data_IF_010697756291
#
_entry.id   IF_010697756291
#
_cell.length_a   1.000
_cell.length_b   1.000
_cell.length_c   1.000
_cell.angle_alpha   90.00
_cell.angle_beta   90.00
_cell.angle_gamma   90.00
#
_symmetry.space_group_name_H-M   'P 1'
#
loop_
_entity.id
_entity.type
_entity.pdbx_description
1 polymer ?
#
# COMPACT_ATOMS: atom_id res chain seq x y z
N UNK A 1 15.17 -16.77 -3.60
CA UNK A 1 14.30 -17.80 -3.80
C UNK A 1 13.45 -17.14 -4.77
N UNK A 2 13.44 -17.62 -5.92
CA UNK A 2 12.66 -16.64 -7.09
C UNK A 2 10.87 -16.98 -6.19
N UNK A 3 10.31 -15.28 -7.14
CA UNK A 3 9.13 -15.27 -7.39
C UNK A 3 8.12 -16.36 -7.20
N UNK A 4 6.93 -16.93 -7.00
CA UNK A 4 6.21 -17.43 -6.96
C UNK A 4 4.72 -16.72 -7.37
N UNK A 5 3.77 -16.91 -7.81
CA UNK A 5 2.75 -15.93 -8.31
C UNK A 5 1.31 -16.64 -7.56
N UNK A 6 1.47 -16.79 -6.20
CA UNK A 6 0.06 -17.70 -5.93
C UNK A 6 -1.22 -16.74 -5.47
N UNK A 7 -2.30 -17.47 -5.63
CA UNK A 7 -3.27 -16.78 -5.10
C UNK A 7 -3.25 -16.52 -3.31
N UNK A 8 -3.65 -15.15 -3.39
CA UNK A 8 -3.88 -14.46 -1.97
C UNK A 8 -5.53 -14.54 -1.68
N UNK A 9 -6.17 -15.06 -0.68
CA UNK A 9 -7.85 -15.04 -0.81
C UNK A 9 -8.34 -13.86 -0.76
N UNK A 10 -8.04 -13.02 -0.15
CA UNK A 10 -8.58 -11.27 -0.31
C UNK A 10 -8.77 -11.08 -1.70
N UNK A 11 -7.74 -11.33 -2.83
CA UNK A 11 -8.01 -10.93 -4.08
C UNK A 11 -8.76 -11.51 -4.53
N UNK A 12 -9.63 -12.41 -4.02
CA UNK A 12 -10.22 -13.45 -5.11
C UNK A 12 -11.75 -12.91 -5.08
N UNK A 13 -12.21 -13.33 -5.82
CA UNK A 13 -13.77 -12.37 -6.41
C UNK A 13 -14.99 -13.26 -5.56
N UNK A 14 -14.33 -14.77 -5.22
CA UNK A 14 -15.44 -15.52 -4.75
C UNK A 14 -15.49 -15.30 -3.09
N UNK A 15 -14.33 -14.72 -2.54
CA UNK A 15 -14.36 -14.49 -0.94
C UNK A 15 -14.78 -13.22 -0.54
N UNK A 16 -15.66 -13.47 0.73
CA UNK A 16 -16.97 -12.68 1.21
C UNK A 16 -16.06 -11.82 1.59
N UNK A 17 -16.80 -10.69 1.00
CA UNK A 17 -16.93 -9.44 1.55
C UNK A 17 -16.28 -8.96 3.25
N UNK A 18 -17.39 -9.18 3.75
CA UNK A 18 -17.04 -9.90 5.27
C UNK A 18 -15.51 -10.40 5.90
N UNK A 19 -14.86 -10.96 4.83
CA UNK A 19 -13.56 -11.43 4.95
C UNK A 19 -12.45 -10.88 4.59
N UNK A 20 -12.77 -9.83 3.21
CA UNK A 20 -11.84 -9.53 2.92
C UNK A 20 -11.71 -7.79 3.58
N UNK A 21 -12.90 -8.02 3.96
CA UNK A 21 -13.06 -6.39 5.20
C UNK A 21 -12.02 -6.87 6.35
N UNK A 22 -12.51 -7.51 6.74
CA UNK A 22 -11.66 -8.12 7.93
C UNK A 22 -10.01 -8.02 8.31
N UNK A 23 -9.72 -8.54 6.86
CA UNK A 23 -8.39 -8.81 6.56
C UNK A 23 -7.90 -7.65 6.37
N UNK A 24 -8.55 -6.24 5.62
CA UNK A 24 -8.10 -5.04 5.54
C UNK A 24 -8.03 -4.47 7.04
N UNK A 25 -9.21 -4.73 7.39
CA UNK A 25 -9.18 -3.60 9.09
C UNK A 25 -7.30 -4.37 9.95
N UNK A 26 -7.71 -5.27 9.71
CA UNK A 26 -6.24 -5.87 10.44
C UNK A 26 -4.69 -5.26 9.73
N UNK A 27 -4.97 -5.21 8.66
CA UNK A 27 -3.47 -4.68 8.23
C UNK A 27 -3.61 -2.92 7.92
N UNK A 28 -4.80 -2.72 8.19
CA UNK A 28 -4.89 -1.21 8.69
C UNK A 28 -4.17 -0.88 10.34
N UNK A 29 -4.77 -1.27 10.72
CA UNK A 29 -4.76 -2.08 12.46
C UNK A 29 -2.76 -2.00 12.52
N UNK A 30 -2.50 -2.73 11.64
CA UNK A 30 -0.86 -2.73 12.00
C UNK A 30 -0.33 -1.66 11.43
N UNK A 31 -0.50 -1.01 10.24
CA UNK A 31 0.30 -0.39 9.72
C UNK A 31 0.10 0.89 10.55
N UNK A 32 -1.23 1.25 11.12
CA UNK A 32 -1.15 2.42 11.72
C UNK A 32 -0.61 2.60 13.37
N UNK A 33 -1.30 1.36 14.11
CA UNK A 33 -0.52 1.42 15.28
C UNK A 33 0.88 1.10 15.38
N UNK A 34 1.12 -0.11 14.44
CA UNK A 34 2.06 0.00 14.81
C UNK A 34 3.27 0.70 13.66
N UNK A 35 2.78 1.37 13.22
CA UNK A 35 3.56 2.46 12.49
C UNK A 35 4.85 1.94 11.01
N UNK A 36 4.63 0.84 10.73
CA UNK A 36 5.28 -0.04 9.89
C UNK A 36 6.47 1.43 8.78
N UNK A 37 5.59 2.25 8.44
CA UNK A 37 5.96 2.60 7.12
C UNK A 37 6.43 4.24 7.85
N UNK A 38 6.66 4.58 8.96
CA UNK A 38 7.05 5.54 9.73
C UNK A 38 8.47 5.97 8.63
N UNK A 39 9.64 4.93 8.50
CA UNK A 39 10.47 4.80 8.19
C UNK A 39 11.04 5.60 6.96
N UNK A 40 9.67 5.34 6.08
CA UNK A 40 9.75 5.80 4.49
C UNK A 40 9.25 7.27 4.70
N UNK A 41 8.87 7.99 5.34
CA UNK A 41 7.83 8.91 5.62
C UNK A 41 8.78 10.37 5.01
N UNK A 42 10.53 10.02 4.87
CA UNK A 42 11.02 11.06 4.79
C UNK A 42 11.25 10.79 2.97
N UNK A 43 11.59 9.52 2.49
CA UNK A 43 11.61 9.45 1.40
C UNK A 43 10.29 9.80 0.39
N UNK A 44 9.02 9.58 0.90
CA UNK A 44 8.12 9.49 0.19
C UNK A 44 7.24 11.43 0.32
N UNK A 45 8.09 12.19 1.46
CA UNK A 45 7.89 13.64 1.18
C UNK A 45 9.11 14.58 0.26
N UNK A 46 10.19 13.59 0.28
CA UNK A 46 11.08 14.31 -0.80
C UNK A 46 10.62 13.92 -2.29
N UNK A 47 9.88 12.60 -2.22
CA UNK A 47 9.43 12.41 -3.67
C UNK A 47 8.23 13.55 -4.23
N UNK A 48 7.50 13.75 -3.34
CA UNK A 48 6.29 14.47 -3.24
C UNK A 48 7.02 16.12 -3.56
N UNK A 49 7.80 16.43 -2.77
CA UNK A 49 8.32 17.99 -3.15
C UNK A 49 8.58 17.71 -4.69
N UNK A 50 9.58 16.96 -4.87
CA UNK A 50 10.81 16.94 -6.57
C UNK A 50 9.48 16.63 -7.50
N UNK A 51 8.47 15.65 -7.02
CA UNK A 51 7.00 15.83 -8.27
C UNK A 51 6.58 17.43 -8.06
N UNK A 52 6.73 18.37 -7.30
CA UNK A 52 5.66 19.38 -6.71
C UNK A 52 4.49 18.70 -6.81
N UNK A 53 3.90 17.46 -6.18
CA UNK A 53 2.72 17.42 -6.19
C UNK A 53 1.63 17.81 -4.77
N UNK A 54 0.80 18.34 -5.32
CA UNK A 54 -0.46 18.90 -4.39
C UNK A 54 -1.43 17.70 -3.84
N UNK A 55 -1.73 17.12 -4.72
CA UNK A 55 -2.11 15.53 -4.24
C UNK A 55 -1.41 14.21 -4.45
N UNK A 56 -2.44 13.22 -3.64
CA UNK A 56 -1.45 11.90 -3.84
C UNK A 56 -2.65 11.01 -3.99
N UNK A 57 -2.56 9.94 -4.82
CA UNK A 57 -3.53 9.25 -5.25
C UNK A 57 -2.92 7.65 -4.87
N UNK A 58 -3.27 6.88 -3.86
CA UNK A 58 -3.30 5.84 -3.35
C UNK A 58 -3.80 4.71 -4.04
N UNK A 59 -3.08 4.02 -4.09
CA UNK A 59 -3.76 2.85 -5.12
C UNK A 59 -3.68 1.90 -4.67
N UNK A 60 -4.82 0.86 -4.25
CA UNK A 60 -5.24 -0.17 -2.89
C UNK A 60 -4.87 -0.17 -2.18
N UNK A 61 -6.00 0.83 -1.48
CA UNK A 61 -5.92 1.52 -0.41
C UNK A 61 -6.71 0.73 0.76
N UNK A 62 -7.36 -0.10 0.13
CA UNK A 62 -7.82 -1.56 1.10
C UNK A 62 -9.05 -0.66 2.31
N UNK A 63 -8.44 -1.10 3.31
CA UNK A 63 -9.40 -0.11 4.76
C UNK A 63 -8.53 1.36 4.94
N UNK A 64 -7.82 2.05 3.88
CA UNK A 64 -7.06 2.87 4.06
C UNK A 64 -5.04 3.52 4.56
N UNK A 65 -4.79 1.91 4.08
CA UNK A 65 -3.28 2.13 4.32
C UNK A 65 -3.07 2.49 5.29
N UNK A 66 -1.95 3.12 5.42
CA UNK A 66 -1.05 3.57 6.68
C UNK A 66 -1.24 5.40 6.77
N UNK A 67 -2.10 5.62 6.68
CA UNK A 67 -2.49 7.30 5.90
C UNK A 67 -3.24 7.72 7.61
N UNK A 68 -3.56 7.37 8.00
CA UNK A 68 -4.14 7.88 9.56
C UNK A 68 -2.81 8.38 10.34
N UNK A 69 -1.75 7.42 10.02
CA UNK A 69 -0.47 7.96 10.84
C UNK A 69 0.64 8.94 10.18
N UNK A 70 0.92 8.81 8.52
CA UNK A 70 1.38 9.28 8.09
C UNK A 70 1.09 10.51 7.45
N UNK A 71 -0.51 11.06 6.78
CA UNK A 71 -1.02 12.42 6.07
C UNK A 71 -1.00 13.12 7.22
N UNK A 72 -0.77 13.37 8.37
CA UNK A 72 -0.33 14.14 9.12
C UNK A 72 1.39 14.23 9.40
N UNK A 73 1.78 13.74 9.34
CA UNK A 73 3.44 13.73 8.89
C UNK A 73 4.00 14.89 7.73
N UNK A 74 3.27 14.14 6.65
CA UNK A 74 3.79 14.76 5.44
C UNK A 74 2.87 16.41 5.42
N UNK A 75 1.78 16.67 6.34
CA UNK A 75 1.30 18.06 6.58
C UNK A 75 2.17 18.84 7.31
N UNK A 76 3.01 18.42 8.03
CA UNK A 76 3.57 19.11 9.02
C UNK A 76 4.35 20.44 9.08
N UNK A 77 4.67 20.54 7.72
CA UNK A 77 5.60 21.97 7.40
C UNK A 77 5.07 21.93 5.83
N UNK A 78 3.64 22.12 5.80
CA UNK A 78 3.11 22.31 4.47
C UNK A 78 2.11 23.45 4.76
N UNK A 79 2.16 24.23 3.91
CA UNK A 79 1.17 26.01 3.56
C UNK A 79 -0.15 25.23 3.52
N UNK A 80 -0.45 24.19 2.34
CA UNK A 80 -1.40 24.19 1.95
C UNK A 80 -1.37 22.09 2.09
N UNK A 81 -2.52 21.95 3.20
CA UNK A 81 -2.66 20.03 3.31
C UNK A 81 -2.65 19.72 1.63
N UNK A 82 -1.68 18.34 1.54
CA UNK A 82 -1.89 17.45 0.55
C UNK A 82 -3.05 16.89 0.56
N UNK A 83 -3.76 16.66 -0.53
CA UNK A 83 -5.15 16.23 -0.84
C UNK A 83 -4.89 14.56 -1.80
N UNK A 84 -5.44 13.71 -0.38
CA UNK A 84 -5.35 12.38 -0.57
C UNK A 84 -6.75 11.76 -0.93
N UNK A 85 -6.46 11.20 -2.36
CA UNK A 85 -7.65 10.12 -3.05
C UNK A 85 -7.28 8.81 -2.60
N UNK A 86 -7.51 8.13 -1.79
CA UNK A 86 -8.23 7.11 -1.95
C UNK A 86 -8.69 5.74 -2.80
N UNK A 87 -8.05 4.95 -3.34
CA UNK A 87 -8.77 4.14 -4.54
C UNK A 87 -8.29 2.58 -4.23
N UNK A 88 -9.46 1.79 -4.84
CA UNK A 88 -9.42 0.11 -4.41
C UNK A 88 -10.28 -0.15 -5.56
N UNK A 89 -9.68 -1.91 -5.43
CA UNK A 89 -10.72 -2.52 -6.61
C UNK A 89 -11.70 -2.75 -5.71
N UNK A 90 -11.86 -3.08 -4.47
CA UNK A 90 -12.68 -3.46 -3.62
C UNK A 90 -12.69 -2.23 -2.52
N UNK A 91 -13.34 -1.37 -2.61
CA UNK A 91 -13.14 -0.46 -1.47
C UNK A 91 -13.63 -0.90 -0.43
N UNK A 92 -13.28 -0.19 0.64
CA UNK A 92 -13.56 -0.75 2.21
C UNK A 92 -14.51 0.55 2.84
N UNK A 93 -15.36 1.07 2.12
CA UNK A 93 -16.24 2.45 2.11
C UNK A 93 -16.14 2.50 3.72
N UNK A 94 -17.11 1.82 4.50
CA UNK A 94 -16.84 2.00 6.32
C UNK A 94 -15.82 2.54 6.71
N UNK A 95 -14.41 1.24 6.47
CA UNK A 95 -13.33 1.72 7.06
C UNK A 95 -12.22 3.06 6.51
N UNK A 96 -12.77 3.33 4.96
CA UNK A 96 -12.12 4.27 4.25
C UNK A 96 -13.06 6.06 5.08
N UNK A 97 -14.41 5.47 5.61
CA UNK A 97 -15.33 6.79 5.74
C UNK A 97 -14.62 7.44 7.26
N UNK A 98 -13.70 6.36 8.06
CA UNK A 98 -13.90 7.36 9.31
C UNK A 98 -12.31 7.86 9.09
N UNK A 99 -11.32 7.94 7.90
CA UNK A 99 -10.43 8.81 7.38
C UNK A 99 -11.06 10.03 6.79
N UNK A 100 -11.69 10.08 5.88
CA UNK A 100 -12.75 11.29 5.39
C UNK A 100 -13.17 11.84 6.86
N UNK A 101 -13.99 11.30 7.68
CA UNK A 101 -14.28 11.88 8.92
C UNK A 101 -13.13 12.85 9.42
N UNK A 102 -12.19 12.02 9.98
CA UNK A 102 -10.37 13.13 10.13
C UNK A 102 -10.29 13.75 9.45
N UNK A 103 -10.35 14.04 8.03
CA UNK A 103 -9.40 15.29 7.19
C UNK A 103 -10.04 15.66 6.32
N UNK A 104 -11.71 15.60 6.10
CA UNK A 104 -12.56 15.90 5.25
C UNK A 104 -12.08 16.59 4.05
N UNK A 105 -12.17 17.38 3.38
CA UNK A 105 -11.97 18.22 1.90
C UNK A 105 -10.52 17.41 1.50
N UNK A 106 -9.43 17.11 2.52
CA UNK A 106 -8.29 16.76 2.09
C UNK A 106 -8.28 15.49 2.13
N UNK A 107 -9.19 14.69 2.31
CA UNK A 107 -9.41 12.88 2.03
C UNK A 107 -10.21 12.59 1.38
N UNK A 108 -9.93 12.32 -0.36
CA UNK A 108 -11.11 11.94 -1.02
C UNK A 108 -11.26 10.24 -1.37
N UNK A 109 -12.65 9.69 -0.95
CA UNK A 109 -13.22 8.41 -1.14
C UNK A 109 -13.60 8.50 -2.20
N UNK A 110 -12.59 7.46 -3.49
CA UNK A 110 -13.31 7.15 -4.50
C UNK A 110 -14.07 5.63 -4.52
N UNK A 111 -15.65 6.00 -4.43
CA UNK A 111 -16.32 4.52 -3.91
C UNK A 111 -16.78 3.62 -4.81
N UNK A 112 -16.59 3.89 -5.99
CA UNK A 112 -16.10 2.77 -7.51
C UNK A 112 -15.20 2.12 -7.10
N UNK A 113 -14.71 0.99 -8.25
CA UNK A 113 -13.77 -0.02 -8.38
C UNK A 113 -12.93 0.52 -9.13
N UNK A 114 -11.67 0.43 -8.67
CA UNK A 114 -10.94 1.52 -9.50
C UNK A 114 -9.63 0.19 -9.59
N UNK A 115 -9.29 -0.18 -11.01
CA UNK A 115 -8.00 -0.75 -11.13
C UNK A 115 -7.22 -0.23 -11.25
N UNK A 116 -5.54 -0.63 -10.67
CA UNK A 116 -4.66 0.32 -10.36
C UNK A 116 -3.83 -0.12 -11.80
N UNK A 117 -4.02 -1.30 -12.51
CA UNK A 117 -3.64 -1.04 -14.41
C UNK A 117 -3.92 -0.60 -15.34
N UNK A 118 -5.27 0.17 -15.17
CA UNK A 118 -6.37 1.01 -15.84
C UNK A 118 -6.85 2.76 -14.75
N UNK A 119 -6.01 2.78 -14.58
CA UNK A 119 -5.94 4.75 -13.79
C UNK A 119 -6.94 5.79 -14.76
N UNK A 120 -8.25 5.99 -14.24
CA UNK A 120 -8.94 7.13 -15.07
C UNK A 120 -7.91 8.06 -15.31
N UNK A 121 -8.22 8.84 -16.56
CA UNK A 121 -7.19 10.00 -17.12
C UNK A 121 -7.52 11.84 -16.41
N UNK A 122 -8.73 12.09 -15.78
CA UNK A 122 -8.93 12.61 -14.55
C UNK A 122 -8.54 12.73 -13.43
N UNK A 123 -7.46 11.34 -12.95
CA UNK A 123 -6.59 10.79 -11.73
C UNK A 123 -5.97 11.30 -11.90
N UNK A 124 -5.31 12.67 -11.52
CA UNK A 124 -3.61 12.75 -11.81
C UNK A 124 -3.71 12.95 -10.00
N UNK A 125 -1.74 12.91 -10.02
CA UNK A 125 -1.49 13.42 -8.49
C UNK A 125 0.25 12.01 -8.57
N UNK A 126 0.58 12.38 -7.23
CA UNK A 126 2.01 11.47 -6.70
C UNK A 126 0.76 10.20 -6.81
N UNK A 127 1.26 9.29 -7.15
CA UNK A 127 0.70 7.36 -6.91
C UNK A 127 1.62 7.04 -5.40
N UNK A 128 1.09 6.70 -4.82
CA UNK A 128 1.25 5.06 -3.54
C UNK A 128 0.68 4.02 -3.54
N UNK A 129 1.41 2.88 -3.50
CA UNK A 129 1.20 1.47 -3.20
C UNK A 129 1.78 0.69 -2.05
N UNK A 130 0.80 0.55 -1.40
CA UNK A 130 1.29 0.00 0.51
C UNK A 130 1.05 -1.24 0.41
N UNK A 131 1.66 -2.17 0.45
CA UNK A 131 1.72 -3.57 1.11
C UNK A 131 0.94 -4.12 -0.19
N UNK A 132 1.23 -3.78 -1.49
CA UNK A 132 0.00 -4.07 -2.40
C UNK A 132 0.61 -4.78 -3.94
N UNK A 133 1.97 -3.80 -4.06
CA UNK A 133 2.32 -4.50 -5.44
C UNK A 133 2.72 -5.45 -5.75
N UNK A 134 2.98 -6.38 -4.58
CA UNK A 134 2.95 -7.83 -4.82
C UNK A 134 2.13 -8.78 -5.27
N UNK A 135 0.71 -7.99 -5.30
CA UNK A 135 -0.40 -8.56 -6.39
C UNK A 135 -0.28 -8.88 -7.45
N UNK A 136 0.22 -8.07 -7.92
CA UNK A 136 0.46 -7.59 -9.34
C UNK A 136 1.78 -9.33 -10.14
N UNK A 137 1.09 -9.42 -11.41
CA UNK A 137 2.24 -10.06 -12.36
C UNK A 137 3.06 -9.29 -12.70
N UNK A 138 4.67 -9.49 -13.64
CA UNK A 138 5.52 -8.50 -13.66
C UNK A 138 4.78 -8.15 -15.20
N UNK A 139 3.90 -8.16 -15.65
CA UNK A 139 3.05 -7.35 -16.88
C UNK A 139 2.34 -6.38 -16.16
N UNK A 140 1.83 -6.22 -15.57
CA UNK A 140 0.71 -5.56 -14.56
C UNK A 140 1.54 -4.74 -13.81
N UNK A 141 2.81 -5.10 -13.29
CA UNK A 141 3.60 -3.76 -12.53
C UNK A 141 4.09 -3.29 -13.50
N UNK A 142 4.46 -3.51 -14.02
CA UNK A 142 5.24 -2.63 -16.00
C UNK A 142 4.09 -1.60 -15.99
N UNK A 143 2.58 -2.52 -16.44
CA UNK A 143 1.73 -1.48 -16.92
C UNK A 143 1.23 -0.33 -16.23
N UNK A 144 1.41 -0.75 -14.69
CA UNK A 144 1.41 0.74 -13.71
C UNK A 144 2.57 1.38 -13.51
N UNK A 145 3.62 0.75 -13.92
CA UNK A 145 4.98 2.13 -13.79
C UNK A 145 4.80 2.82 -14.95
N UNK A 146 4.64 2.25 -16.47
CA UNK A 146 4.76 2.75 -17.51
C UNK A 146 3.25 4.14 -17.10
N UNK A 147 2.33 3.88 -16.82
CA UNK A 147 1.04 4.63 -16.92
C UNK A 147 1.60 5.73 -16.46
N UNK A 148 2.31 5.79 -14.69
CA UNK A 148 3.00 7.01 -14.09
C UNK A 148 3.90 7.80 -15.08
N UNK A 149 4.58 6.90 -15.91
CA UNK A 149 5.60 7.79 -16.37
C UNK A 149 4.92 8.37 -17.78
N UNK A 150 4.14 7.58 -18.56
CA UNK A 150 3.20 7.98 -20.14
C UNK A 150 2.53 9.00 -19.12
N UNK A 151 1.63 9.48 -18.07
CA UNK A 151 1.24 10.75 -17.26
C UNK A 151 2.25 11.91 -16.75
N UNK A 152 3.89 11.69 -16.86
CA UNK A 152 4.77 12.15 -16.16
C UNK A 152 3.88 12.61 -14.44
N UNK A 153 3.52 11.39 -13.88
CA UNK A 153 3.33 11.08 -12.13
C UNK A 153 4.05 10.75 -11.45
N UNK A 154 4.47 11.34 -10.18
CA UNK A 154 5.27 10.19 -9.74
C UNK A 154 4.92 9.58 -8.81
N UNK A 155 5.38 8.47 -8.67
CA UNK A 155 4.87 6.64 -8.24
C UNK A 155 5.96 6.30 -6.93
N UNK A 156 5.60 6.07 -5.71
CA UNK A 156 6.55 5.39 -4.90
C UNK A 156 5.78 3.80 -4.44
N UNK A 157 6.08 3.06 -4.36
CA UNK A 157 5.62 1.75 -3.45
C UNK A 157 6.53 1.31 -2.37
N UNK A 158 5.81 0.60 -1.84
CA UNK A 158 6.45 0.38 -0.46
C UNK A 158 5.74 -1.15 0.10
N UNK A 159 6.79 -2.03 0.53
CA UNK A 159 6.64 -3.32 0.81
C UNK A 159 7.18 -3.93 2.35
N UNK A 160 6.38 -3.83 3.14
CA UNK A 160 7.06 -4.73 4.49
C UNK A 160 7.04 -5.80 4.30
N UNK A 161 6.43 -6.52 3.33
CA UNK A 161 6.57 -8.21 3.16
C UNK A 161 8.39 -8.24 2.43
N UNK A 162 9.04 -9.59 2.61
CA UNK A 162 9.57 -9.87 1.66
C UNK A 162 10.10 -11.40 2.42
N UNK A 163 10.86 -11.86 0.48
CA UNK A 163 10.77 -13.47 0.38
C UNK A 163 11.92 -13.62 1.15
N UNK A 164 12.02 -13.34 2.83
CA UNK A 164 13.08 -13.85 3.85
C UNK A 164 13.03 -14.74 4.80
N UNK A 165 13.36 -15.82 5.16
CA UNK A 165 13.08 -16.88 6.62
C UNK A 165 12.37 -15.81 7.40
N UNK A 166 13.10 -14.62 7.84
CA UNK A 166 12.69 -14.10 9.35
C UNK A 166 10.54 -13.50 8.59
N UNK A 167 11.21 -12.89 7.59
CA UNK A 167 9.83 -12.32 7.32
C UNK A 167 8.60 -13.44 6.91
N UNK A 168 8.65 -14.62 6.59
CA UNK A 168 8.02 -16.21 6.74
C UNK A 168 7.57 -16.46 8.04
N UNK A 169 8.61 -16.54 8.85
CA UNK A 169 8.54 -16.64 10.09
C UNK A 169 7.86 -15.96 10.90
N UNK A 170 7.48 -15.12 10.71
CA UNK A 170 6.76 -13.51 11.63
C UNK A 170 5.70 -13.66 11.09
N UNK A 171 4.93 -14.52 9.79
CA UNK A 171 3.82 -14.86 9.83
C UNK A 171 3.56 -15.92 9.91
N UNK A 172 3.79 -16.87 10.53
CA UNK A 172 3.43 -17.88 11.41
C UNK A 172 2.72 -17.25 12.69
N UNK A 173 2.85 -16.73 13.55
CA UNK A 173 2.51 -15.53 14.27
C UNK A 173 0.95 -14.73 14.26
N UNK A 174 1.07 -14.57 12.75
CA UNK A 174 -0.46 -13.69 12.76
C UNK A 174 -1.59 -14.01 12.84
N UNK A 175 -1.92 -15.66 13.44
CA UNK A 175 -2.84 -16.01 13.81
C UNK A 175 -3.14 -15.72 15.32
N UNK A 176 -1.91 -15.70 16.23
CA UNK A 176 -1.77 -15.43 17.61
C UNK A 176 -2.16 -13.85 17.55
N UNK A 177 -1.48 -12.59 16.65
CA UNK A 177 -1.96 -11.29 16.83
C UNK A 177 -3.05 -10.79 16.42
N UNK A 178 -3.43 -11.69 15.31
CA UNK A 178 -5.27 -11.85 14.97
C UNK A 178 -6.44 -11.93 16.45
N UNK A 179 -5.54 -12.69 16.86
CA UNK A 179 -6.40 -13.41 18.17
C UNK A 179 -6.45 -12.13 18.85
N UNK A 180 -5.40 -11.19 19.02
CA UNK A 180 -5.11 -10.22 20.24
C UNK A 180 -5.72 -9.28 19.82
N UNK A 181 -5.59 -8.54 18.64
CA UNK A 181 -5.17 -7.47 18.22
C UNK A 181 -7.33 -7.08 17.26
N UNK A 182 -8.00 -8.17 17.13
CA UNK A 182 -9.61 -7.89 16.35
C UNK A 182 -10.18 -7.12 17.41
N UNK A 183 -10.26 -7.11 18.42
CA UNK A 183 -11.15 -6.74 19.20
C UNK A 183 -10.93 -4.90 19.18
N UNK A 184 -9.95 -4.36 18.79
CA UNK A 184 -9.26 -3.33 18.55
C UNK A 184 -9.23 -2.61 17.09
N UNK A 185 -9.31 -3.61 16.40
CA UNK A 185 -9.43 -3.05 14.59
C UNK A 185 -10.80 -1.84 14.78
N UNK A 186 -10.70 -1.08 13.48
CA UNK A 186 -11.81 -0.21 13.02
C UNK A 186 -11.84 -0.14 11.99
N UNK A 187 -12.97 -0.31 11.49
CA UNK A 187 -14.63 -0.44 12.27
C UNK A 187 -14.70 -1.18 12.81
N UNK A 188 -15.13 -1.60 14.18
CA UNK A 188 -15.87 -2.95 15.32
C UNK A 188 -16.71 -3.15 14.27
N UNK A 189 -16.24 -4.37 14.01
CA UNK A 189 -17.38 -5.87 13.22
C UNK A 189 -17.52 -7.01 14.23
N UNK A 190 -18.68 -7.36 14.54
CA UNK A 190 -18.96 -8.65 15.25
C UNK A 190 -18.82 -9.77 14.30
N UNK A 191 -18.93 -9.55 13.17
CA UNK A 191 -18.18 -10.53 12.18
C UNK A 191 -16.78 -10.56 12.11
N UNK A 192 -16.21 -9.76 12.91
CA UNK A 192 -14.61 -10.16 12.73
C UNK A 192 -14.47 -10.88 14.10
N UNK A 193 -15.52 -10.90 15.14
CA UNK A 193 -15.16 -11.45 16.08
C UNK A 193 -15.55 -12.91 16.12
N UNK A 194 -16.61 -13.14 15.45
CA UNK A 194 -17.33 -14.09 15.10
C UNK A 194 -16.52 -15.28 14.14
N UNK A 195 -15.45 -14.82 13.10
CA UNK A 195 -14.63 -15.26 12.15
C UNK A 195 -13.53 -15.32 12.84
N UNK A 196 -12.74 -15.14 14.23
CA UNK A 196 -11.85 -14.75 14.73
C UNK A 196 -11.98 -15.87 16.14
N UNK A 197 -12.73 -16.16 16.80
CA UNK A 197 -12.90 -16.78 17.91
C UNK A 197 -13.77 -18.21 17.99
N UNK A 198 -14.95 -18.15 16.98
CA UNK A 198 -15.68 -19.26 16.66
C UNK A 198 -15.56 -19.79 15.93
N UNK A 199 -15.44 -19.22 14.78
CA UNK A 199 -14.86 -19.99 13.56
C UNK A 199 -13.68 -19.32 12.86
N UNK A 200 -12.73 -19.63 13.23
CA UNK A 200 -11.11 -19.10 13.16
C UNK A 200 -10.90 -19.10 12.24
N UNK A 201 -11.47 -18.99 10.80
CA UNK A 201 -11.12 -18.55 9.69
C UNK A 201 -10.40 -17.36 9.19
N UNK A 202 -10.52 -16.13 9.92
CA UNK A 202 -10.01 -14.74 9.62
C UNK A 202 -8.28 -14.75 10.36
N UNK A 203 -8.29 -15.62 11.32
CA UNK A 203 -7.11 -15.98 11.65
C UNK A 203 -6.35 -16.49 10.50
N UNK A 204 -6.97 -17.51 10.30
CA UNK A 204 -5.98 -18.20 9.37
C UNK A 204 -5.63 -18.04 7.71
N UNK A 205 -6.50 -16.77 7.33
CA UNK A 205 -6.15 -16.46 5.81
C UNK A 205 -5.28 -15.14 6.20
N UNK A 206 -5.22 -14.82 7.35
CA UNK A 206 -4.04 -13.56 7.70
C UNK A 206 -2.83 -14.43 7.42
N UNK A 207 -2.72 -15.12 8.12
CA UNK A 207 -1.66 -16.05 7.97
C UNK A 207 -1.03 -16.57 6.73
N UNK A 208 -2.06 -17.31 5.83
CA UNK A 208 -1.91 -17.92 4.58
C UNK A 208 -1.60 -16.89 3.86
N UNK A 209 -2.70 -15.66 3.75
CA UNK A 209 -2.01 -14.32 3.06
C UNK A 209 -1.04 -13.84 2.79
N UNK A 210 -0.53 -13.79 4.12
CA UNK A 210 0.67 -13.04 4.18
C UNK A 210 1.80 -13.78 4.24
N UNK A 211 1.86 -15.24 4.20
CA UNK A 211 3.13 -15.62 3.99
C UNK A 211 2.68 -16.10 2.13
N UNK A 212 2.01 -15.94 1.79
CA UNK A 212 1.97 -15.64 -0.32
C UNK A 212 2.49 -14.42 -0.50
N UNK A 213 2.08 -12.90 0.18
CA UNK A 213 2.14 -11.87 0.72
C UNK A 213 4.50 -11.95 0.51
N UNK A 214 4.45 -12.53 1.48
CA UNK A 214 5.59 -12.73 1.51
C UNK A 214 7.01 -13.21 0.30
N UNK A 215 6.37 -14.74 0.10
CA UNK A 215 6.50 -15.49 -1.35
C UNK A 215 6.58 -14.40 -2.63
N UNK A 216 5.48 -13.71 -2.81
CA UNK A 216 5.24 -12.54 -4.03
C UNK A 216 5.96 -11.55 -4.37
N UNK A 217 6.78 -11.00 -3.02
CA UNK A 217 7.61 -9.75 -2.50
C UNK A 217 8.70 -9.38 -3.64
N UNK A 218 8.66 -8.64 -4.36
CA UNK A 218 9.59 -8.38 -5.62
C UNK A 218 10.76 -7.86 -4.93
N UNK A 219 11.91 -8.24 -5.23
CA UNK A 219 13.17 -7.90 -4.79
C UNK A 219 13.46 -6.52 -5.30
N UNK A 220 14.11 -6.27 -4.55
CA UNK A 220 15.12 -4.66 -5.50
C UNK A 220 15.57 -4.94 -6.75
N UNK A 221 16.41 -6.17 -7.22
CA UNK A 221 16.99 -6.46 -8.40
C UNK A 221 15.98 -7.02 -9.45
N UNK A 222 14.79 -7.58 -8.80
CA UNK A 222 13.43 -7.70 -9.78
C UNK A 222 12.36 -6.53 -10.04
N UNK A 223 12.79 -5.07 -8.63
CA UNK A 223 11.91 -3.89 -9.37
C UNK A 223 13.10 -3.04 -10.40
N UNK A 224 14.41 -3.08 -10.30
CA UNK A 224 15.23 -2.64 -11.44
C UNK A 224 14.73 -3.37 -12.62
N UNK A 225 14.21 -4.64 -13.09
CA UNK A 225 14.44 -5.07 -14.02
C UNK A 225 12.98 -4.42 -14.45
N UNK A 226 11.95 -4.11 -13.95
CA UNK A 226 10.94 -3.90 -14.29
C UNK A 226 10.75 -2.40 -15.04
N UNK A 227 12.05 -1.91 -14.05
CA UNK A 227 11.84 -0.08 -14.31
C UNK A 227 12.84 -0.10 -15.27
N UNK A 228 13.80 -0.96 -16.19
CA UNK A 228 14.53 -0.94 -16.83
C UNK A 228 14.10 -1.26 -18.20
N UNK A 229 12.54 -1.88 -17.84
CA UNK A 229 11.74 -2.45 -19.51
C UNK A 229 11.11 -1.41 -19.99
N UNK A 230 11.13 -0.25 -18.82
CA UNK A 230 10.05 0.90 -19.33
C UNK A 230 10.34 1.62 -20.54
N UNK A 231 9.36 2.21 -21.42
CA UNK A 231 9.45 2.77 -22.77
C UNK A 231 9.66 4.19 -22.44
N UNK A 232 10.40 4.91 -23.23
CA UNK A 232 10.40 6.64 -22.96
C UNK A 232 10.22 7.27 -21.34
N UNK A 233 11.33 6.46 -20.21
CA UNK A 233 11.59 6.23 -19.36
C UNK A 233 12.57 7.63 -18.89
N UNK A 234 11.53 8.78 -18.72
CA UNK A 234 12.13 10.24 -18.32
C UNK A 234 12.05 10.32 -16.55
N UNK A 235 12.00 9.62 -15.71
CA UNK A 235 11.75 9.52 -14.73
C UNK A 235 13.43 9.29 -13.64
N UNK A 236 13.75 10.02 -12.87
CA UNK A 236 14.26 9.55 -11.92
C UNK A 236 14.02 8.80 -10.49
N UNK A 237 14.52 7.32 -10.38
CA UNK A 237 14.14 6.42 -9.99
C UNK A 237 15.23 6.08 -8.55
N UNK A 238 14.24 5.68 -7.44
CA UNK A 238 15.54 5.63 -6.46
C UNK A 238 15.08 3.65 -6.06
N UNK A 239 15.43 2.75 -5.97
CA UNK A 239 15.00 1.32 -5.63
C UNK A 239 15.84 1.23 -4.27
N UNK A 240 15.96 0.77 -3.00
CA UNK A 240 16.16 0.35 -1.87
C UNK A 240 15.63 -0.24 -0.58
N UNK A 241 16.09 -0.56 0.29
CA UNK A 241 15.34 -1.33 1.28
C UNK A 241 15.98 -0.29 2.55
N UNK A 242 14.54 0.36 3.01
CA UNK A 242 14.83 1.04 4.28
C UNK A 242 14.48 0.34 5.71
N UNK A 243 15.34 0.32 6.57
CA UNK A 243 15.67 -0.27 8.14
C UNK A 243 15.22 0.75 9.11
N UNK A 244 14.17 0.25 10.03
CA UNK A 244 14.11 0.80 11.06
C UNK A 244 12.52 1.06 11.29
N UNK A 245 12.38 1.97 12.25
CA UNK A 245 11.21 1.41 13.13
C UNK A 245 11.11 0.57 14.44
N UNK A 246 9.69 0.10 14.63
CA UNK A 246 9.83 -0.87 15.47
C UNK A 246 9.60 -2.58 15.98
N UNK A 247 9.89 -2.70 14.00
CA UNK A 247 9.60 -3.85 13.56
C UNK A 247 11.11 -3.83 13.07
N UNK A 248 11.22 -5.13 13.28
CA UNK A 248 12.87 -6.29 12.39
C UNK A 248 12.49 -6.19 10.94
N UNK A 249 11.32 -5.89 10.60
CA UNK A 249 11.34 -6.31 8.84
C UNK A 249 11.55 -5.25 8.29
N UNK A 250 12.37 -5.07 7.39
CA UNK A 250 13.11 -3.72 6.14
C UNK A 250 11.88 -3.44 5.57
N UNK A 251 11.72 -2.43 4.98
CA UNK A 251 11.00 -1.92 4.08
C UNK A 251 11.15 -1.86 2.42
N UNK A 252 10.76 -2.90 1.36
CA UNK A 252 11.33 -2.61 -0.05
C UNK A 252 11.19 -1.32 -0.42
N UNK A 253 11.54 -0.83 -1.37
CA UNK A 253 10.99 0.52 -1.60
C UNK A 253 11.45 0.47 -3.40
N UNK A 254 10.07 0.94 -4.29
CA UNK A 254 10.79 1.69 -5.73
C UNK A 254 9.75 2.92 -5.44
N UNK A 255 10.88 4.70 -5.90
CA UNK A 255 10.30 5.80 -6.14
C UNK A 255 10.54 6.33 -7.35
N UNK A 256 9.71 6.48 -7.99
CA UNK A 256 10.12 6.95 -9.62
C UNK A 256 9.53 8.53 -9.68
N UNK A 257 10.35 9.61 -9.80
CA UNK A 257 9.76 11.05 -9.90
C UNK A 257 10.28 11.51 -11.22
N UNK A 258 9.27 11.98 -12.00
CA UNK A 258 9.63 13.02 -13.19
C UNK A 258 10.78 13.96 -13.07
N UNK A 259 11.46 14.12 -13.87
CA UNK A 259 12.46 14.92 -13.88
C UNK A 259 12.53 16.18 -13.48
N UNK A 260 12.79 17.02 -12.63
CA UNK A 260 13.13 18.05 -12.27
C UNK A 260 13.30 19.23 -13.14
N UNK A 261 12.09 19.48 -13.76
CA UNK A 261 12.57 20.87 -15.06
C UNK A 261 13.44 21.94 -14.23
N UNK A 262 15.09 21.65 -14.24
CA UNK A 262 16.17 22.41 -13.97
C UNK A 262 15.28 24.16 -14.54
N UNK A 263 15.06 25.05 -14.15
CA UNK A 263 14.57 26.36 -14.34
C UNK A 263 16.11 26.87 -15.07
N UNK A 264 15.97 26.78 -16.79
CA UNK A 264 16.98 27.94 -17.30
C UNK A 264 17.80 28.90 -16.23
N UNK A 265 18.96 29.16 -15.32
CA UNK A 265 19.99 29.60 -15.39
C UNK A 265 19.78 31.43 -16.40
#
# INVERSE_FOLDING_TARGET
>A
MDRVHLLEIEDQSWCPKVLRYGITDLLRFYLNVGKFYQPITPILNSAIQDSKADQIIDLCSGGGGPWLSMLPQLNQHRKVPIKLHLTDKYPNLEALESIHERWGDNAIIHQESCDATQMPENLNGFRTLFTSFHHFRPEQCQQILQDAVNKNQGIAIFEFTQRSFLSIFMMLFAPIMTLLVIPFTKPFRWSNLLFTYLIPILPLIAMFDGLVSCIRTYSPRELQKLVDALENNNHEWKIGIKKGGLLPNPITYLVGTPPTIKKPE
#
